data_IF_705955142481
#
_entry.id   IF_705955142481
#
_cell.length_a   1.000
_cell.length_b   1.000
_cell.length_c   1.000
_cell.angle_alpha   90.00
_cell.angle_beta   90.00
_cell.angle_gamma   90.00
#
_symmetry.space_group_name_H-M   'P 1'
#
loop_
_entity.id
_entity.type
_entity.pdbx_description
1 polymer ?
#
# COMPACT_ATOMS: atom_id res chain seq x y z
N UNK A 1 -23.49 -67.06 -34.94
CA UNK A 1 -24.82 -66.75 -34.56
C UNK A 1 -24.30 -65.56 -33.60
N UNK A 2 -24.30 -64.51 -33.11
CA UNK A 2 -24.52 -63.95 -32.12
C UNK A 2 -24.64 -62.48 -31.66
N UNK A 3 -25.37 -61.85 -32.61
CA UNK A 3 -25.55 -60.48 -32.21
C UNK A 3 -24.78 -59.37 -31.69
N UNK A 4 -24.58 -58.35 -32.93
CA UNK A 4 -24.46 -57.11 -32.83
C UNK A 4 -25.59 -56.76 -31.80
N UNK A 5 -25.36 -55.61 -30.86
CA UNK A 5 -25.81 -54.78 -30.13
C UNK A 5 -25.14 -54.15 -29.45
N UNK A 6 -25.01 -53.36 -29.16
CA UNK A 6 -25.55 -51.91 -29.36
C UNK A 6 -24.88 -50.73 -28.98
N UNK A 7 -24.83 -49.54 -30.22
CA UNK A 7 -24.71 -48.33 -30.69
C UNK A 7 -25.91 -48.11 -29.71
N UNK A 8 -25.56 -47.52 -28.90
CA UNK A 8 -26.12 -46.20 -28.36
C UNK A 8 -25.91 -44.78 -28.94
N UNK A 9 -27.25 -44.29 -29.30
CA UNK A 9 -27.01 -42.85 -30.02
C UNK A 9 -26.27 -41.95 -28.97
N UNK A 10 -25.05 -41.57 -29.37
CA UNK A 10 -24.38 -40.21 -28.21
C UNK A 10 -26.04 -38.86 -28.14
N UNK A 11 -25.96 -39.25 -27.47
CA UNK A 11 -27.08 -38.01 -26.70
C UNK A 11 -26.20 -36.80 -26.97
N UNK A 12 -26.26 -35.59 -27.19
CA UNK A 12 -25.84 -34.47 -27.52
C UNK A 12 -25.19 -33.75 -25.69
N UNK A 13 -24.45 -33.98 -25.16
CA UNK A 13 -23.78 -33.96 -23.96
C UNK A 13 -24.03 -32.57 -24.30
N UNK A 14 -24.36 -31.33 -23.47
CA UNK A 14 -24.39 -30.23 -23.70
C UNK A 14 -23.04 -29.98 -23.02
N UNK A 15 -22.37 -29.50 -23.80
CA UNK A 15 -20.88 -28.78 -24.05
C UNK A 15 -20.49 -28.64 -23.06
N UNK A 16 -19.95 -28.83 -21.83
CA UNK A 16 -19.63 -28.03 -20.71
C UNK A 16 -19.46 -26.48 -20.39
N UNK A 17 -19.57 -25.66 -19.82
CA UNK A 17 -19.65 -24.34 -20.16
C UNK A 17 -18.00 -23.89 -20.05
N UNK A 18 -17.32 -24.59 -19.35
CA UNK A 18 -15.53 -24.31 -19.23
C UNK A 18 -15.08 -24.71 -20.46
N UNK A 19 -15.36 -25.51 -21.24
CA UNK A 19 -15.00 -25.79 -22.61
C UNK A 19 -15.74 -24.78 -23.71
N UNK A 20 -16.71 -24.03 -23.31
CA UNK A 20 -17.08 -22.85 -24.36
C UNK A 20 -16.16 -22.08 -24.17
N UNK A 21 -15.87 -21.48 -22.50
CA UNK A 21 -15.31 -20.28 -22.18
C UNK A 21 -13.97 -20.51 -22.53
N UNK A 22 -13.09 -21.53 -22.73
CA UNK A 22 -11.85 -21.98 -23.01
C UNK A 22 -11.54 -21.71 -24.86
N UNK A 23 -12.61 -22.30 -25.17
CA UNK A 23 -12.56 -21.73 -27.08
C UNK A 23 -13.02 -20.51 -26.98
N UNK A 24 -13.97 -19.75 -26.61
CA UNK A 24 -14.01 -18.60 -26.48
C UNK A 24 -12.47 -17.49 -26.29
N UNK A 25 -11.79 -18.07 -25.27
CA UNK A 25 -10.54 -17.10 -24.99
C UNK A 25 -9.75 -17.26 -26.23
N UNK A 26 -9.68 -18.83 -26.57
CA UNK A 26 -8.39 -19.05 -27.69
C UNK A 26 -9.02 -18.13 -28.64
N UNK A 27 -9.90 -18.39 -29.45
CA UNK A 27 -10.45 -17.65 -30.73
C UNK A 27 -10.32 -16.20 -30.32
N UNK A 28 -10.37 -15.41 -29.20
CA UNK A 28 -10.83 -14.21 -29.39
C UNK A 28 -9.31 -13.61 -28.27
N UNK A 29 -8.61 -14.62 -28.07
CA UNK A 29 -6.97 -14.25 -27.86
C UNK A 29 -6.95 -12.46 -28.20
N UNK A 30 -6.30 -12.03 -29.00
CA UNK A 30 -5.74 -10.82 -28.93
C UNK A 30 -6.86 -9.97 -28.57
N UNK A 31 -7.86 -10.14 -28.60
CA UNK A 31 -9.49 -8.92 -28.11
C UNK A 31 -8.60 -8.46 -26.58
N UNK A 32 -8.91 -10.27 -25.79
CA UNK A 32 -8.62 -10.45 -24.53
C UNK A 32 -7.26 -9.33 -24.54
N UNK A 33 -6.05 -9.75 -24.60
CA UNK A 33 -4.88 -9.05 -25.15
C UNK A 33 -5.29 -7.76 -24.71
N UNK A 34 -5.79 -7.55 -26.18
CA UNK A 34 -6.24 -5.41 -25.88
C UNK A 34 -6.63 -5.13 -24.63
N UNK A 35 -7.60 -5.65 -23.95
CA UNK A 35 -8.36 -5.49 -23.00
C UNK A 35 -7.55 -5.63 -21.65
N UNK A 36 -6.74 -6.35 -21.75
CA UNK A 36 -6.02 -6.29 -20.38
C UNK A 36 -4.89 -5.01 -20.35
N UNK A 37 -4.29 -5.15 -21.74
CA UNK A 37 -3.38 -3.79 -22.23
C UNK A 37 -4.21 -2.21 -22.00
N UNK A 38 -5.09 -2.28 -22.40
CA UNK A 38 -5.78 -1.10 -22.01
C UNK A 38 -6.13 -0.94 -20.88
N UNK A 39 -6.73 -1.96 -19.65
CA UNK A 39 -6.59 -2.51 -18.26
C UNK A 39 -5.48 -2.09 -17.62
N UNK A 40 -4.71 -2.10 -17.66
CA UNK A 40 -3.12 -2.03 -17.31
C UNK A 40 -2.79 -0.21 -17.32
N UNK A 41 -2.86 0.25 -18.83
CA UNK A 41 -3.01 1.74 -19.21
C UNK A 41 -4.25 2.46 -17.89
N UNK A 42 -5.03 1.86 -17.94
CA UNK A 42 -5.57 2.92 -16.92
C UNK A 42 -5.45 2.13 -15.82
N UNK A 43 -5.01 1.46 -15.52
CA UNK A 43 -4.53 1.06 -13.69
C UNK A 43 -3.49 2.20 -13.58
N UNK A 44 -2.70 1.89 -14.53
CA UNK A 44 -1.60 3.15 -13.91
C UNK A 44 -2.35 4.64 -13.65
N UNK A 45 -2.85 4.93 -14.22
CA UNK A 45 -3.91 6.32 -14.25
C UNK A 45 -4.32 6.25 -13.31
N UNK A 46 -5.39 5.53 -12.88
CA UNK A 46 -6.21 5.09 -11.50
C UNK A 46 -5.01 5.43 -10.39
N UNK A 47 -4.33 4.75 -10.15
CA UNK A 47 -3.31 4.51 -9.29
C UNK A 47 -2.46 5.69 -8.30
N UNK A 48 -2.58 6.75 -9.43
CA UNK A 48 -1.81 7.97 -8.91
C UNK A 48 -3.00 8.39 -8.18
N UNK A 49 -4.69 8.53 -8.11
CA UNK A 49 -5.69 8.91 -7.49
C UNK A 49 -6.01 8.25 -6.41
N UNK A 50 -5.42 6.98 -6.26
CA UNK A 50 -5.80 6.28 -5.42
C UNK A 50 -5.85 6.86 -3.28
N UNK A 51 -6.19 7.61 -2.69
CA UNK A 51 -5.89 7.57 -1.24
C UNK A 51 -5.39 6.65 -0.65
N UNK A 52 -4.04 6.64 0.08
CA UNK A 52 -3.94 5.89 1.08
C UNK A 52 -4.00 6.10 2.64
N UNK A 53 -4.50 5.54 3.39
CA UNK A 53 -5.02 6.12 4.67
C UNK A 53 -4.31 5.37 5.58
N UNK A 54 -3.12 6.47 6.26
CA UNK A 54 -2.12 6.20 7.33
C UNK A 54 -2.72 6.56 8.73
N UNK A 55 -4.08 6.64 8.70
CA UNK A 55 -4.49 7.04 10.23
C UNK A 55 -4.97 5.96 10.94
N UNK A 56 -3.82 5.84 12.21
CA UNK A 56 -4.40 3.76 12.56
C UNK A 56 -5.23 4.26 13.76
N UNK A 57 -5.96 5.72 14.01
CA UNK A 57 -7.64 5.78 15.01
C UNK A 57 -8.27 5.62 14.15
N UNK A 58 -8.41 5.64 12.34
CA UNK A 58 -9.76 5.07 11.68
C UNK A 58 -10.10 3.69 12.08
N UNK A 59 -8.85 2.59 12.25
CA UNK A 59 -9.28 1.29 12.43
C UNK A 59 -10.01 1.13 13.74
N UNK A 60 -9.99 1.86 14.59
CA UNK A 60 -10.99 1.86 15.73
C UNK A 60 -12.55 1.25 15.37
N UNK A 61 -13.19 0.49 16.05
CA UNK A 61 -14.78 0.60 15.63
C UNK A 61 -15.29 1.78 16.33
N UNK A 62 -16.31 1.85 15.42
CA UNK A 62 -17.34 3.01 15.76
C UNK A 62 -17.31 3.46 17.02
N UNK A 63 -17.99 2.16 17.26
CA UNK A 63 -18.61 1.91 18.76
C UNK A 63 -17.35 2.61 19.57
N UNK A 64 -16.16 2.34 19.63
CA UNK A 64 -15.07 2.47 20.55
C UNK A 64 -15.53 4.00 21.13
N UNK A 65 -15.47 3.60 22.61
CA UNK A 65 -15.45 5.23 23.37
C UNK A 65 -14.56 6.42 23.01
N UNK A 66 -13.00 5.59 22.45
CA UNK A 66 -12.03 6.48 22.02
C UNK A 66 -12.13 7.31 20.85
N UNK A 67 -12.75 5.88 19.82
CA UNK A 67 -12.92 6.72 18.75
C UNK A 67 -14.37 7.98 18.64
N UNK A 68 -15.32 7.67 19.58
CA UNK A 68 -16.18 8.80 19.65
C UNK A 68 -15.94 10.30 20.05
N UNK A 69 -15.13 9.58 21.36
CA UNK A 69 -14.36 11.12 21.27
C UNK A 69 -13.52 11.68 20.52
N UNK A 70 -12.79 11.28 20.10
CA UNK A 70 -12.08 11.99 18.94
C UNK A 70 -12.47 12.21 17.62
N UNK A 71 -13.69 11.72 17.01
CA UNK A 71 -14.83 12.31 16.09
C UNK A 71 -15.32 13.30 16.79
N UNK A 72 -15.73 13.74 18.27
CA UNK A 72 -16.52 14.37 18.96
C UNK A 72 -14.77 16.03 18.59
N UNK A 73 -14.06 15.43 19.46
CA UNK A 73 -13.18 16.45 18.78
C UNK A 73 -12.81 17.12 18.34
N UNK A 74 -12.94 16.09 16.75
CA UNK A 74 -12.75 16.69 15.39
C UNK A 74 -13.51 17.50 14.95
N UNK A 75 -15.08 17.23 14.84
CA UNK A 75 -16.18 17.99 14.64
C UNK A 75 -16.10 19.41 15.64
N UNK A 76 -15.77 19.44 16.99
CA UNK A 76 -16.36 20.34 17.66
C UNK A 76 -14.58 21.85 17.52
N UNK A 77 -13.81 20.98 17.31
CA UNK A 77 -12.38 21.83 17.70
C UNK A 77 -11.26 21.54 16.81
N UNK A 78 -11.91 20.99 15.47
CA UNK A 78 -10.79 20.60 14.74
C UNK A 78 -9.50 19.31 15.25
N UNK A 79 -8.90 18.90 14.90
CA UNK A 79 -7.69 17.86 15.19
C UNK A 79 -6.91 18.28 14.17
N UNK A 80 -6.10 19.26 14.72
CA UNK A 80 -4.44 19.87 14.38
C UNK A 80 -2.88 18.46 14.19
N UNK A 81 -2.65 18.39 13.62
CA UNK A 81 -1.24 17.62 13.95
C UNK A 81 -0.53 18.20 14.60
N UNK A 82 0.72 17.61 15.47
CA UNK A 82 0.95 18.31 16.41
C UNK A 82 2.74 17.74 16.47
N UNK A 83 3.79 18.55 16.86
CA UNK A 83 5.57 17.88 17.01
C UNK A 83 5.59 18.93 18.55
N UNK A 84 6.56 18.13 18.60
CA UNK A 84 7.86 18.32 19.45
C UNK A 84 9.08 18.92 18.56
N UNK A 85 9.60 20.01 18.96
CA UNK A 85 11.01 19.70 18.21
C UNK A 85 12.15 19.95 19.64
N UNK A 86 13.10 19.36 19.55
CA UNK A 86 14.39 20.09 20.69
C UNK A 86 15.32 20.47 19.39
N UNK A 87 15.82 21.93 19.61
CA UNK A 87 16.98 22.64 18.66
C UNK A 87 18.21 22.88 19.78
N UNK A 88 19.35 21.79 19.42
CA UNK A 88 20.46 21.61 19.97
C UNK A 88 21.60 23.26 19.56
N UNK A 89 22.54 23.44 20.85
CA UNK A 89 23.68 24.66 20.34
C UNK A 89 23.32 25.62 19.66
N UNK A 90 22.21 26.35 20.47
CA UNK A 90 21.58 27.73 19.81
C UNK A 90 21.01 28.54 20.96
N UNK A 91 21.61 29.86 20.69
CA UNK A 91 21.28 31.10 22.15
C UNK A 91 19.87 30.70 22.10
N UNK A 92 19.47 31.74 23.33
CA UNK A 92 17.90 32.42 23.05
C UNK A 92 17.82 33.32 21.91
N UNK A 93 18.36 34.16 21.49
CA UNK A 93 18.15 34.98 20.53
C UNK A 93 18.10 34.03 19.06
N UNK A 94 18.96 32.58 18.86
CA UNK A 94 18.68 32.19 17.45
C UNK A 94 17.66 31.23 17.64
N UNK A 95 17.28 30.70 19.02
CA UNK A 95 16.19 29.98 19.20
C UNK A 95 14.82 30.84 18.35
N UNK A 96 14.69 31.81 18.67
CA UNK A 96 13.76 33.00 18.42
C UNK A 96 13.93 32.89 16.96
N UNK A 97 14.88 33.14 16.64
CA UNK A 97 14.87 33.28 14.97
C UNK A 97 14.48 32.00 14.17
N UNK A 98 14.89 30.61 14.82
CA UNK A 98 14.17 29.53 13.82
C UNK A 98 12.98 29.39 14.51
N UNK A 99 12.50 29.84 15.73
CA UNK A 99 11.12 29.88 15.41
C UNK A 99 10.26 30.61 14.58
N UNK A 100 10.68 31.98 14.55
CA UNK A 100 9.88 32.44 13.15
C UNK A 100 9.92 32.30 11.60
N UNK A 101 11.10 31.62 11.51
CA UNK A 101 11.12 30.65 10.43
C UNK A 101 10.02 29.37 10.16
N UNK A 102 9.46 29.01 11.15
CA UNK A 102 9.23 27.66 11.42
C UNK A 102 7.67 28.56 11.38
N UNK A 103 7.48 28.82 12.14
CA UNK A 103 6.04 29.71 12.04
C UNK A 103 5.61 30.19 10.68
N UNK A 104 6.61 30.80 10.13
CA UNK A 104 6.58 31.44 8.25
C UNK A 104 6.20 30.23 7.53
N UNK A 105 6.29 28.64 7.81
CA UNK A 105 6.75 27.75 7.24
C UNK A 105 4.78 27.07 6.95
N UNK A 106 4.51 26.68 5.33
CA UNK A 106 3.30 26.61 4.99
C UNK A 106 2.89 25.17 5.75
N UNK A 107 1.32 25.20 6.25
CA UNK A 107 1.01 24.25 7.08
C UNK A 107 1.35 24.17 8.74
N UNK A 108 2.11 25.36 8.60
CA UNK A 108 2.46 25.44 10.50
C UNK A 108 1.39 26.65 10.89
N UNK A 109 0.70 26.55 11.72
CA UNK A 109 -0.48 27.27 12.46
C UNK A 109 0.08 27.84 13.39
N UNK A 110 0.94 27.41 14.56
CA UNK A 110 1.99 28.01 15.78
C UNK A 110 2.58 27.40 16.30
N UNK A 111 3.90 28.12 17.27
CA UNK A 111 4.83 27.99 17.40
C UNK A 111 4.95 28.17 18.62
N UNK A 112 4.69 27.20 19.81
CA UNK A 112 4.52 27.74 21.41
C UNK A 112 5.97 27.34 21.87
N UNK A 113 6.34 28.63 22.57
CA UNK A 113 7.91 28.51 23.18
C UNK A 113 7.53 29.69 24.22
N UNK A 114 8.57 29.40 25.01
CA UNK A 114 8.80 30.68 26.49
C UNK A 114 8.68 32.25 25.88
N UNK A 115 8.89 32.12 24.86
CA UNK A 115 8.61 33.80 24.32
C UNK A 115 7.00 34.48 24.55
N UNK A 116 6.32 33.30 24.56
CA UNK A 116 5.33 33.49 24.73
C UNK A 116 4.76 34.20 26.41
N UNK A 117 5.46 33.90 27.39
CA UNK A 117 5.47 33.90 28.44
C UNK A 117 6.57 35.08 29.27
N UNK A 118 7.70 35.03 28.56
CA UNK A 118 8.84 35.76 28.73
C UNK A 118 9.42 36.73 27.96
N UNK A 119 9.50 37.73 28.30
CA UNK A 119 10.28 39.04 27.46
C UNK A 119 12.10 38.36 27.01
N UNK A 120 12.21 37.85 25.97
CA UNK A 120 13.58 36.94 25.66
C UNK A 120 14.40 37.97 25.52
N UNK A 121 13.99 39.39 25.10
CA UNK A 121 14.89 40.25 25.01
C UNK A 121 15.16 41.44 25.79
N UNK A 122 15.27 40.91 27.36
CA UNK A 122 15.20 41.28 28.47
C UNK A 122 16.59 40.74 28.40
N UNK A 123 17.84 41.55 29.02
CA UNK A 123 19.21 41.35 29.13
C UNK A 123 19.19 39.84 30.39
N UNK A 124 20.33 39.01 30.16
CA UNK A 124 20.38 37.99 30.46
C UNK A 124 19.79 37.65 32.32
N UNK A 125 20.89 38.86 33.02
CA UNK A 125 20.24 39.08 34.06
C UNK A 125 19.00 39.29 34.79
N UNK A 126 17.98 39.69 33.96
CA UNK A 126 16.36 39.94 34.29
C UNK A 126 15.62 39.03 33.67
N UNK A 127 15.88 37.77 33.00
CA UNK A 127 15.44 36.82 32.95
C UNK A 127 15.69 35.60 33.66
N UNK A 128 14.54 34.74 34.73
CA UNK A 128 14.70 33.71 35.67
C UNK A 128 15.02 32.66 35.02
N UNK A 129 16.13 31.88 34.65
CA UNK A 129 16.02 31.04 34.17
C UNK A 129 14.95 29.59 34.30
N UNK A 130 14.94 29.72 36.03
CA UNK A 130 14.13 28.18 36.28
C UNK A 130 12.59 28.89 35.74
N UNK A 131 12.00 29.97 35.06
CA UNK A 131 10.55 30.26 34.25
C UNK A 131 10.79 29.17 33.34
N UNK A 132 11.84 29.42 32.40
CA UNK A 132 11.80 28.82 31.52
C UNK A 132 12.77 27.60 31.10
N UNK A 133 12.82 27.03 32.03
CA UNK A 133 13.22 25.77 32.16
C UNK A 133 13.05 24.31 31.30
N UNK A 134 11.68 24.27 31.73
CA UNK A 134 11.10 23.68 30.56
C UNK A 134 10.96 23.65 28.85
N UNK A 135 11.69 25.15 28.58
CA UNK A 135 11.41 25.52 27.04
C UNK A 135 12.53 25.27 26.75
N UNK A 136 14.38 26.03 27.46
CA UNK A 136 15.12 26.41 27.38
C UNK A 136 16.20 25.83 28.27
N UNK A 137 17.25 24.77 27.79
CA UNK A 137 18.45 24.84 29.06
C UNK A 137 19.55 24.04 28.27
N UNK A 138 20.46 24.17 28.75
CA UNK A 138 22.02 23.45 28.60
C UNK A 138 22.23 24.26 26.99
N UNK A 139 21.82 25.22 26.51
CA UNK A 139 21.83 25.86 25.26
C UNK A 139 21.26 24.69 23.99
N UNK A 140 19.70 24.27 24.81
CA UNK A 140 18.97 23.21 23.86
C UNK A 140 17.56 24.17 23.95
N UNK A 141 16.82 24.19 23.25
CA UNK A 141 15.36 25.03 22.36
C UNK A 141 14.30 23.74 22.14
N UNK A 142 13.21 23.40 23.21
CA UNK A 142 12.36 23.07 22.85
C UNK A 142 11.07 24.02 22.51
N UNK A 143 10.42 23.40 21.46
CA UNK A 143 9.15 24.16 21.07
C UNK A 143 8.44 23.19 20.78
N UNK A 144 6.37 23.78 21.26
CA UNK A 144 5.88 22.92 20.90
C UNK A 144 4.92 23.62 19.27
N UNK A 145 4.47 22.69 18.24
CA UNK A 145 4.21 22.83 16.75
C UNK A 145 2.92 22.56 16.46
N UNK A 146 2.09 23.37 16.23
CA UNK A 146 0.84 22.68 15.91
C UNK A 146 0.30 23.19 14.37
N UNK A 147 0.31 22.39 13.55
CA UNK A 147 -0.20 22.28 12.16
C UNK A 147 -1.30 22.92 11.83
N UNK A 148 -1.00 23.43 10.74
CA UNK A 148 -2.93 23.73 10.40
C UNK A 148 -4.24 22.12 9.95
N UNK A 149 -3.60 21.37 9.43
CA UNK A 149 -4.10 20.28 9.30
C UNK A 149 -3.98 19.30 10.23
N UNK A 150 -4.37 17.90 10.16
CA UNK A 150 -3.90 16.90 10.80
C UNK A 150 -3.05 15.94 10.74
N UNK A 151 -2.55 15.58 11.78
CA UNK A 151 -0.90 14.31 11.66
C UNK A 151 -0.87 13.82 10.31
N UNK A 152 -1.72 13.28 9.51
CA UNK A 152 -1.07 12.53 8.37
C UNK A 152 -1.56 12.91 7.14
N UNK A 153 -2.01 14.35 7.25
CA UNK A 153 -2.22 15.64 5.90
C UNK A 153 -0.88 15.23 5.22
N UNK A 154 -1.37 15.85 3.65
CA UNK A 154 0.31 16.02 3.05
C UNK A 154 0.74 17.35 3.47
N UNK A 155 -0.02 18.43 3.41
CA UNK A 155 0.88 19.48 4.47
C UNK A 155 1.24 19.48 5.58
N UNK A 156 0.79 18.62 6.49
CA UNK A 156 1.47 18.30 7.86
C UNK A 156 2.69 17.97 7.58
N UNK A 157 2.98 16.78 6.59
CA UNK A 157 3.97 15.86 6.51
C UNK A 157 5.07 16.85 5.00
N UNK A 158 4.88 17.82 4.77
CA UNK A 158 5.54 18.52 3.52
C UNK A 158 5.66 19.50 5.15
N UNK A 159 5.48 20.05 5.81
CA UNK A 159 5.86 21.01 6.82
C UNK A 159 6.83 20.50 7.78
N UNK A 160 6.65 19.49 7.94
CA UNK A 160 7.83 18.21 8.72
C UNK A 160 8.89 18.05 7.78
N UNK A 161 8.73 17.85 6.69
CA UNK A 161 10.38 17.96 5.77
C UNK A 161 10.75 19.34 5.67
N UNK A 162 10.29 20.37 5.71
CA UNK A 162 11.02 21.99 5.34
C UNK A 162 11.35 21.98 7.10
N UNK A 163 10.81 21.89 8.23
CA UNK A 163 11.43 22.12 9.72
C UNK A 163 12.43 20.96 9.40
N UNK A 164 12.68 20.06 9.03
CA UNK A 164 14.06 18.87 8.98
C UNK A 164 15.00 19.52 8.39
N UNK A 165 14.63 19.98 7.28
CA UNK A 165 15.47 20.60 6.54
C UNK A 165 16.68 22.19 6.41
N UNK A 166 15.79 23.20 7.13
CA UNK A 166 15.89 24.40 8.18
C UNK A 166 16.84 23.97 9.27
N UNK A 167 16.40 22.64 10.20
CA UNK A 167 17.18 22.56 11.45
C UNK A 167 18.53 21.47 11.04
N UNK A 168 18.36 20.78 9.95
CA UNK A 168 19.17 20.01 9.97
C UNK A 168 19.95 19.11 11.17
N UNK A 169 20.88 18.83 11.30
CA UNK A 169 21.81 17.97 12.21
C UNK A 169 21.64 18.75 13.44
N UNK A 170 20.63 20.11 13.72
CA UNK A 170 20.60 20.57 15.30
C UNK A 170 19.46 20.28 15.67
N UNK A 171 18.42 19.63 14.47
CA UNK A 171 17.00 19.03 15.05
C UNK A 171 16.55 17.95 15.28
N UNK A 172 15.64 17.87 17.07
CA UNK A 172 15.32 16.39 17.29
C UNK A 172 13.97 16.72 17.21
N UNK A 173 12.81 15.91 16.94
CA UNK A 173 11.91 15.76 16.36
C UNK A 173 11.04 14.73 17.05
N UNK A 174 9.57 14.94 17.81
CA UNK A 174 9.03 13.86 18.35
C UNK A 174 7.38 14.18 18.16
N UNK A 175 6.62 13.57 18.74
CA UNK A 175 5.10 14.52 18.44
C UNK A 175 4.45 13.22 16.87
N UNK A 176 2.94 13.34 17.45
CA UNK A 176 1.71 12.37 16.56
C UNK A 176 2.67 12.59 15.14
N UNK A 177 2.37 14.04 14.52
CA UNK A 177 2.85 13.92 12.73
C UNK A 177 3.93 13.73 12.72
N UNK A 178 5.26 14.12 13.43
CA UNK A 178 6.60 13.50 13.15
C UNK A 178 6.50 11.70 13.05
N UNK A 179 5.83 11.19 13.85
CA UNK A 179 5.77 9.47 14.22
C UNK A 179 4.92 9.37 13.14
N UNK A 180 3.71 9.10 12.66
CA UNK A 180 3.28 9.13 11.49
C UNK A 180 3.73 9.49 10.70
N UNK A 181 4.53 10.22 10.07
CA UNK A 181 5.70 10.73 8.52
C UNK A 181 6.13 9.61 9.02
N UNK A 182 7.33 9.59 10.00
CA UNK A 182 8.40 7.92 10.13
C UNK A 182 7.75 6.54 10.07
N UNK A 183 6.65 6.31 10.29
CA UNK A 183 5.82 5.21 10.23
C UNK A 183 5.20 5.00 8.57
N UNK A 184 4.82 5.95 8.22
CA UNK A 184 4.64 6.01 6.28
C UNK A 184 5.42 5.47 5.64
N UNK A 185 6.94 6.43 5.95
CA UNK A 185 8.12 6.39 4.91
C UNK A 185 9.01 4.87 5.48
N UNK A 186 8.99 4.40 6.79
CA UNK A 186 9.48 3.30 6.88
C UNK A 186 8.58 2.24 6.33
N UNK A 187 7.36 2.44 6.27
CA UNK A 187 6.57 1.16 5.66
C UNK A 187 6.54 1.27 4.57
N UNK A 188 6.56 1.93 3.88
CA UNK A 188 6.88 2.02 2.26
C UNK A 188 8.48 1.74 1.58
N UNK A 189 9.48 1.86 1.97
CA UNK A 189 10.41 1.40 2.00
C UNK A 189 10.71 -0.44 2.57
N UNK A 190 10.02 -0.64 4.00
CA UNK A 190 10.44 -1.85 4.04
C UNK A 190 9.75 -2.74 3.37
N UNK A 191 7.89 -2.21 2.80
CA UNK A 191 7.35 -3.10 1.38
C UNK A 191 8.29 -3.40 0.20
N UNK A 192 9.09 -2.71 0.09
CA UNK A 192 9.61 -2.44 -1.31
C UNK A 192 10.44 -3.47 -1.70
N UNK A 193 11.15 -3.71 -0.09
CA UNK A 193 12.26 -4.81 -0.20
C UNK A 193 11.30 -6.20 0.18
N UNK A 194 10.25 -6.26 0.99
CA UNK A 194 9.64 -7.04 1.09
C UNK A 194 9.30 -7.76 -0.32
N UNK A 195 8.53 -7.27 -1.37
CA UNK A 195 8.36 -7.35 -2.10
C UNK A 195 9.51 -7.88 -3.61
N UNK A 196 10.49 -7.32 -2.98
CA UNK A 196 11.53 -7.39 -3.70
C UNK A 196 12.06 -8.75 -3.38
N UNK A 197 12.56 -9.17 -2.23
CA UNK A 197 12.77 -10.61 -1.73
C UNK A 197 11.43 -11.65 -2.11
N UNK A 198 10.38 -10.87 -1.96
CA UNK A 198 9.30 -11.80 -2.32
C UNK A 198 9.41 -12.52 -3.85
N UNK A 199 9.52 -11.47 -4.63
CA UNK A 199 9.42 -12.15 -6.21
C UNK A 199 11.17 -12.73 -6.60
N UNK A 200 11.95 -12.77 -5.97
CA UNK A 200 13.12 -13.39 -6.04
C UNK A 200 13.04 -14.89 -5.39
N UNK A 201 12.49 -14.39 -4.02
CA UNK A 201 12.29 -16.49 -3.92
C UNK A 201 10.53 -16.85 -4.31
N UNK A 202 9.92 -16.05 -5.25
CA UNK A 202 9.01 -17.20 -6.31
C UNK A 202 9.97 -17.13 -7.63
N UNK A 203 10.43 -16.19 -7.81
CA UNK A 203 11.41 -17.00 -9.19
C UNK A 203 11.98 -17.82 -9.01
N UNK A 204 12.92 -18.18 -7.94
CA UNK A 204 13.46 -19.03 -7.52
C UNK A 204 12.96 -20.67 -7.60
N UNK A 205 12.00 -20.52 -6.94
CA UNK A 205 10.34 -21.60 -6.67
C UNK A 205 10.59 -22.07 -8.30
N UNK A 206 9.93 -20.98 -8.88
CA UNK A 206 9.37 -21.24 -10.67
C UNK A 206 10.58 -21.83 -11.14
N UNK A 207 11.67 -21.67 -11.82
CA UNK A 207 12.98 -21.94 -12.15
C UNK A 207 13.05 -23.27 -11.30
N UNK A 208 12.86 -24.01 -10.46
CA UNK A 208 12.97 -25.31 -9.62
C UNK A 208 11.88 -26.02 -9.81
N UNK A 209 10.44 -25.61 -10.44
CA UNK A 209 9.21 -25.99 -10.58
C UNK A 209 8.78 -25.85 -11.69
N UNK A 210 9.34 -25.55 -12.74
CA UNK A 210 9.22 -24.78 -14.27
C UNK A 210 10.77 -25.53 -14.82
N UNK A 211 9.95 -26.46 -16.55
CA UNK A 211 10.61 -27.22 -17.18
C UNK A 211 11.15 -26.12 -18.53
N UNK A 212 10.92 -25.18 -18.86
CA UNK A 212 11.13 -24.41 -19.74
C UNK A 212 12.04 -22.81 -18.57
N UNK A 213 12.86 -22.45 -19.33
CA UNK A 213 13.26 -21.17 -18.39
C UNK A 213 12.24 -19.84 -19.02
N UNK A 214 11.63 -19.68 -20.28
CA UNK A 214 10.20 -18.74 -20.14
C UNK A 214 9.12 -18.55 -19.20
N UNK A 215 8.99 -19.97 -18.63
CA UNK A 215 7.70 -19.94 -17.86
C UNK A 215 8.06 -18.91 -16.45
N UNK A 216 8.99 -19.15 -15.73
CA UNK A 216 9.16 -18.06 -14.76
C UNK A 216 8.73 -16.52 -15.18
N UNK A 217 9.35 -16.33 -16.34
CA UNK A 217 8.89 -14.92 -16.60
C UNK A 217 7.80 -14.66 -17.13
N UNK A 218 7.35 -15.24 -18.03
CA UNK A 218 5.83 -15.43 -18.14
C UNK A 218 4.35 -15.02 -16.69
N UNK A 219 5.04 -15.86 -15.92
CA UNK A 219 4.24 -15.96 -14.70
C UNK A 219 4.41 -14.88 -14.04
N UNK A 220 5.69 -14.04 -13.80
CA UNK A 220 6.21 -12.24 -13.36
C UNK A 220 4.96 -11.80 -13.95
N UNK A 221 5.11 -11.77 -15.13
CA UNK A 221 5.01 -10.90 -15.81
C UNK A 221 3.47 -10.75 -15.59
N UNK A 222 2.38 -11.83 -15.69
CA UNK A 222 1.10 -12.34 -15.56
C UNK A 222 0.62 -11.61 -13.90
N UNK A 223 1.74 -11.84 -12.76
CA UNK A 223 1.53 -11.27 -11.41
C UNK A 223 1.64 -9.83 -11.79
N UNK A 224 2.48 -9.38 -12.57
CA UNK A 224 2.65 -7.84 -12.32
C UNK A 224 1.61 -7.33 -13.13
N UNK A 225 1.23 -7.66 -13.93
CA UNK A 225 -0.36 -7.37 -14.59
C UNK A 225 -1.51 -7.57 -13.71
N UNK A 226 -1.61 -8.61 -13.07
CA UNK A 226 -2.23 -8.78 -12.02
C UNK A 226 -2.57 -8.00 -10.90
N UNK A 227 -1.33 -7.55 -9.99
CA UNK A 227 -0.78 -6.24 -9.04
C UNK A 227 -1.19 -5.11 -9.40
N UNK A 228 -0.87 -4.99 -10.72
CA UNK A 228 -1.16 -3.26 -11.43
C UNK A 228 -3.01 -3.30 -11.51
N UNK A 229 -3.53 -4.33 -12.10
CA UNK A 229 -5.20 -3.96 -12.03
C UNK A 229 -5.42 -3.88 -10.81
N UNK A 230 -5.06 -4.76 -9.81
CA UNK A 230 -6.07 -4.80 -8.15
C UNK A 230 -5.47 -3.18 -7.91
N UNK A 231 -4.50 -2.51 -8.22
CA UNK A 231 -3.69 -1.46 -7.08
C UNK A 231 -4.74 -0.04 -8.06
N UNK A 232 -4.83 0.06 -9.22
CA UNK A 232 -5.57 0.61 -10.31
C UNK A 232 -7.30 0.66 -9.74
N UNK A 233 -7.67 -0.62 -9.50
CA UNK A 233 -9.39 -0.76 -9.42
C UNK A 233 -10.00 -0.62 -7.73
N UNK A 234 -8.99 -0.13 -6.88
CA UNK A 234 -8.63 0.52 -5.46
C UNK A 234 -9.48 1.84 -5.52
N UNK A 235 -9.16 2.49 -6.88
CA UNK A 235 -10.07 3.96 -6.80
C UNK A 235 -11.35 3.88 -6.92
N UNK A 236 -11.87 2.73 -7.03
CA UNK A 236 -13.55 2.14 -6.50
C UNK A 236 -13.91 1.99 -5.38
N UNK A 237 -13.37 2.01 -4.74
CA UNK A 237 -12.84 1.91 -3.17
C UNK A 237 -13.05 3.21 -2.53
N UNK A 238 -12.54 4.44 -3.28
CA UNK A 238 -12.39 5.90 -2.38
C UNK A 238 -10.79 5.53 -1.39
N UNK A 239 -11.11 5.47 -0.37
CA UNK A 239 -9.56 5.72 0.42
C UNK A 239 -9.45 4.21 0.91
N UNK A 240 -8.00 3.64 0.84
CA UNK A 240 -7.88 2.12 0.95
C UNK A 240 -6.68 2.69 2.26
N UNK A 241 -7.00 1.50 3.22
CA UNK A 241 -6.07 1.15 4.52
C UNK A 241 -4.67 1.23 3.95
N UNK A 242 -3.46 1.76 4.28
CA UNK A 242 -2.02 1.14 4.21
C UNK A 242 -1.87 -0.48 4.12
N UNK A 243 -2.29 -0.85 5.54
CA UNK A 243 -2.05 -2.28 6.30
C UNK A 243 -3.00 -2.93 4.54
N UNK A 244 -4.03 -2.61 4.40
CA UNK A 244 -5.00 -3.42 3.10
C UNK A 244 -3.97 -3.80 1.93
N UNK A 245 -3.70 -2.30 1.59
CA UNK A 245 -3.12 -1.92 0.18
C UNK A 245 -1.69 -2.81 0.09
N UNK A 246 -0.77 -2.52 1.36
CA UNK A 246 0.15 -3.56 1.38
C UNK A 246 0.08 -4.88 1.27
N UNK A 247 -0.83 -5.50 2.31
CA UNK A 247 -0.73 -6.86 2.64
C UNK A 247 -1.73 -8.09 1.37
N UNK A 248 -2.65 -7.04 0.78
CA UNK A 248 -2.81 -7.44 -0.46
C UNK A 248 -2.16 -7.57 -1.45
N UNK A 249 -0.89 -7.11 -1.82
CA UNK A 249 -0.05 -7.10 -2.89
C UNK A 249 1.01 -7.98 -2.53
N UNK A 250 1.41 -8.56 -1.46
CA UNK A 250 1.84 -9.59 -1.10
C UNK A 250 1.24 -10.88 -0.81
N UNK A 251 -0.67 -11.13 -0.40
CA UNK A 251 -1.09 -11.82 -0.71
C UNK A 251 -1.43 -12.81 -2.75
N UNK A 252 -1.65 -11.48 -3.28
CA UNK A 252 -2.01 -11.60 -4.43
C UNK A 252 -0.78 -12.02 -5.43
N UNK A 253 0.02 -11.89 -5.12
CA UNK A 253 1.72 -12.50 -5.57
C UNK A 253 1.55 -13.94 -5.22
N UNK A 254 1.09 -14.75 -4.17
CA UNK A 254 1.35 -15.99 -3.55
C UNK A 254 0.14 -16.44 -3.94
N UNK A 255 -1.18 -16.01 -3.89
CA UNK A 255 -2.14 -16.95 -4.58
C UNK A 255 -2.24 -16.90 -6.24
N UNK A 256 -1.61 -15.35 -6.64
CA UNK A 256 -1.92 -15.99 -8.56
C UNK A 256 -0.80 -17.10 -8.51
N UNK A 257 0.06 -16.82 -8.08
CA UNK A 257 1.76 -18.21 -8.19
C UNK A 257 0.85 -19.84 -8.33
N UNK A 258 -0.12 -20.32 -7.54
CA UNK A 258 -0.75 -21.17 -7.29
C UNK A 258 -1.53 -21.75 -8.44
N UNK A 259 -2.28 -20.60 -8.92
CA UNK A 259 -3.39 -20.84 -9.62
C UNK A 259 -2.72 -20.78 -11.17
N UNK A 260 -1.68 -20.45 -11.59
CA UNK A 260 -1.06 -20.33 -12.72
C UNK A 260 -0.10 -21.32 -12.56
N UNK A 261 0.26 -22.17 -12.36
CA UNK A 261 1.16 -23.22 -11.68
C UNK A 261 0.42 -24.27 -11.81
N UNK A 262 -0.90 -24.21 -11.38
CA UNK A 262 -1.56 -25.55 -11.23
C UNK A 262 -2.20 -25.57 -12.99
N UNK A 263 -2.37 -24.14 -13.36
CA UNK A 263 -3.23 -24.38 -14.91
C UNK A 263 -2.07 -25.07 -15.63
N UNK A 264 -0.71 -24.27 -15.63
CA UNK A 264 -0.10 -24.85 -16.68
C UNK A 264 0.57 -26.36 -16.69
N UNK A 265 0.49 -27.15 -15.32
CA UNK A 265 0.78 -28.58 -14.91
C UNK A 265 -0.28 -29.41 -15.64
N UNK A 266 -1.57 -29.00 -15.97
CA UNK A 266 -2.65 -29.65 -16.16
C UNK A 266 -2.38 -29.48 -17.61
N UNK A 267 -2.10 -28.69 -18.07
CA UNK A 267 -1.47 -27.53 -19.58
C UNK A 267 -0.13 -28.88 -20.13
N UNK A 268 0.44 -29.00 -19.39
CA UNK A 268 1.66 -30.11 -19.77
C UNK A 268 1.16 -31.64 -19.99
N UNK A 269 0.37 -31.92 -18.66
CA UNK A 269 -0.12 -33.16 -18.94
C UNK A 269 -1.18 -32.98 -20.32
N UNK A 270 -1.56 -32.64 -20.41
CA UNK A 270 -2.52 -32.90 -21.91
C UNK A 270 -1.37 -32.75 -23.16
N UNK A 271 -0.64 -31.75 -23.07
CA UNK A 271 0.26 -31.86 -24.14
C UNK A 271 1.18 -33.06 -24.66
N UNK A 272 1.69 -33.50 -23.02
CA UNK A 272 1.97 -34.75 -23.46
C UNK A 272 1.18 -36.20 -23.93
N UNK A 273 0.13 -36.13 -23.66
CA UNK A 273 -1.02 -36.57 -24.56
C UNK A 273 -1.33 -36.71 -26.29
N UNK A 274 -0.33 -35.85 -26.67
CA UNK A 274 0.11 -35.69 -28.28
C UNK A 274 -1.20 -34.42 -28.57
N UNK A 275 -2.11 -33.77 -27.61
CA UNK A 275 -3.05 -33.05 -28.57
C UNK A 275 -2.37 -31.48 -28.82
N UNK A 276 -3.14 -31.05 -29.83
CA UNK A 276 -2.47 -29.93 -30.25
C UNK A 276 -2.80 -28.88 -29.03
N UNK A 277 -1.80 -27.26 -29.24
CA UNK A 277 -2.01 -26.20 -28.02
C UNK A 277 -3.66 -25.95 -27.69
N UNK A 278 -4.42 -25.69 -28.32
CA UNK A 278 -5.86 -25.72 -28.44
C UNK A 278 -7.08 -26.70 -27.31
N UNK A 279 -6.53 -28.07 -27.98
CA UNK A 279 -7.21 -28.93 -27.79
C UNK A 279 -6.70 -29.16 -26.13
N UNK A 280 -4.99 -28.98 -26.07
CA UNK A 280 -4.40 -29.21 -24.75
C UNK A 280 -5.02 -28.41 -23.53
N UNK A 281 -4.72 -26.52 -23.88
CA UNK A 281 -5.28 -25.90 -23.26
C UNK A 281 -6.69 -25.62 -22.85
N UNK A 282 -7.58 -26.36 -23.67
CA UNK A 282 -9.30 -26.85 -23.65
C UNK A 282 -9.51 -27.69 -22.50
N UNK A 283 -8.83 -28.50 -22.36
CA UNK A 283 -8.65 -29.91 -21.27
C UNK A 283 -8.16 -29.21 -20.53
N UNK A 284 -7.40 -28.90 -20.31
CA UNK A 284 -6.86 -28.05 -18.84
C UNK A 284 -7.14 -27.34 -17.99
N UNK A 285 -7.88 -26.11 -18.79
CA UNK A 285 -8.80 -25.35 -18.51
C UNK A 285 -10.13 -26.09 -17.73
N UNK A 286 -10.79 -26.87 -18.39
CA UNK A 286 -11.93 -27.92 -18.01
C UNK A 286 -11.41 -28.35 -16.97
N UNK A 287 -10.04 -29.01 -16.62
CA UNK A 287 -9.75 -30.16 -15.09
C UNK A 287 -9.34 -29.04 -14.21
N UNK A 288 -8.66 -27.78 -14.51
CA UNK A 288 -8.70 -26.90 -13.41
C UNK A 288 -9.57 -25.83 -12.83
N UNK A 289 -10.93 -25.51 -13.63
CA UNK A 289 -11.43 -24.66 -13.41
C UNK A 289 -12.10 -24.53 -12.21
N UNK A 290 -12.76 -26.13 -11.64
CA UNK A 290 -13.38 -25.94 -10.54
C UNK A 290 -12.64 -25.90 -9.68
N UNK A 291 -11.28 -26.43 -9.39
CA UNK A 291 -10.14 -26.60 -8.33
C UNK A 291 -9.93 -24.98 -8.18
N UNK A 292 -10.09 -23.73 -9.10
CA UNK A 292 -9.51 -23.02 -8.93
C UNK A 292 -10.82 -22.03 -8.78
N UNK A 293 -11.62 -22.28 -9.56
CA UNK A 293 -12.94 -21.82 -8.75
C UNK A 293 -13.46 -21.73 -6.99
N UNK A 294 -12.99 -22.86 -6.74
CA UNK A 294 -13.15 -23.34 -5.40
C UNK A 294 -12.06 -22.86 -4.53
N UNK A 295 -11.04 -22.55 -4.49
CA UNK A 295 -9.85 -22.26 -3.93
C UNK A 295 -9.97 -20.57 -3.85
N UNK A 296 -10.21 -20.19 -4.85
CA UNK A 296 -10.51 -18.72 -4.90
C UNK A 296 -11.43 -18.03 -4.02
N UNK A 297 -13.15 -19.00 -3.90
CA UNK A 297 -13.93 -18.36 -3.18
C UNK A 297 -13.51 -18.90 -1.80
N UNK A 298 -12.97 -19.94 -1.44
CA UNK A 298 -12.50 -20.06 -0.01
C UNK A 298 -11.36 -18.94 0.04
N UNK A 299 -10.30 -18.35 -0.46
CA UNK A 299 -9.84 -17.07 -0.25
C UNK A 299 -10.50 -15.77 0.55
N UNK A 300 -11.37 -15.76 -0.95
CA UNK A 300 -12.09 -14.78 -0.45
C UNK A 300 -13.27 -14.33 0.91
N UNK A 301 -13.78 -16.08 1.61
CA UNK A 301 -14.24 -15.89 2.55
C UNK A 301 -14.13 -16.01 3.73
#
# INVERSE_FOLDING_TARGET
>A
KKKEKDRRPEGTQKEKVSIRLARFIFRRKSWIEGIFVIGCILSLITMLFVNVNYDLTEYLPKEAASRIGLDQMKEDFGYPGTARIMIKDVSLYEAKQYKDKIEAIDGVDQVLWCDTTTNIYAGQDFINMDDIDDYYKDNCAVMDITFDEGDTSKLTSAAVDEIKDLLGDKGYYTGMAVQNKSLKENIESEMQLILLVAVIMIFAVLCITTTAWSEPFLFLIVMGVAILLNRGTNIFLGTVSFLTNNVAMVLQLATSMDYSIFLLDAFTRERQKGLNNEEAMTNAIDAAINSIFASSLTTVV
#
